data_IF_717251902456
#
_entry.id   IF_717251902456
#
_cell.length_a   1.000
_cell.length_b   1.000
_cell.length_c   1.000
_cell.angle_alpha   90.00
_cell.angle_beta   90.00
_cell.angle_gamma   90.00
#
_symmetry.space_group_name_H-M   'P 1'
#
loop_
_entity.id
_entity.type
_entity.pdbx_description
1 polymer ?
#
# COMPACT_ATOMS: atom_id res chain seq x y z
N UNK A 1 8.12 10.19 -12.17
CA UNK A 1 7.86 8.99 -13.18
C UNK A 1 7.35 7.53 -12.84
N UNK A 2 8.42 7.44 -12.35
CA UNK A 2 7.92 5.54 -12.24
C UNK A 2 7.39 5.41 -10.29
N UNK A 3 7.81 6.14 -9.31
CA UNK A 3 6.78 6.52 -8.46
C UNK A 3 5.10 6.39 -8.91
N UNK A 4 5.03 7.46 -9.59
CA UNK A 4 2.95 7.55 -9.57
C UNK A 4 2.75 6.25 -10.76
N UNK A 5 3.52 5.68 -11.70
CA UNK A 5 2.88 4.28 -11.80
C UNK A 5 3.16 3.09 -11.30
N UNK A 6 4.50 2.62 -10.57
CA UNK A 6 3.98 1.99 -9.02
C UNK A 6 2.95 2.24 -8.18
N UNK A 7 3.03 3.44 -7.83
CA UNK A 7 1.72 3.40 -7.42
C UNK A 7 0.52 3.10 -7.67
N UNK A 8 -0.13 3.68 -8.64
CA UNK A 8 -1.45 3.30 -9.71
C UNK A 8 -1.55 1.80 -9.80
N UNK A 9 -0.22 1.49 -10.59
CA UNK A 9 -0.18 -0.27 -10.54
C UNK A 9 -0.69 -1.09 -8.81
N UNK A 10 0.15 -0.85 -8.36
CA UNK A 10 -0.14 -1.12 -6.72
C UNK A 10 -1.64 -0.73 -6.70
N UNK A 11 -2.46 -0.04 -6.58
CA UNK A 11 -3.87 0.58 -6.69
C UNK A 11 -4.65 -0.18 -7.37
N UNK A 12 -3.88 -0.56 -8.63
CA UNK A 12 -5.04 -1.35 -9.68
C UNK A 12 -5.89 -2.65 -8.89
N UNK A 13 -5.69 -3.32 -8.13
CA UNK A 13 -6.49 -4.21 -7.80
C UNK A 13 -7.20 -4.20 -6.40
N UNK A 14 -8.26 -4.81 -6.28
CA UNK A 14 -9.31 -4.67 -5.15
C UNK A 14 -8.43 -5.77 -3.89
N UNK A 15 -8.00 -6.24 -3.83
CA UNK A 15 -7.83 -6.84 -2.52
C UNK A 15 -6.56 -6.02 -1.99
N UNK A 16 -5.71 -5.05 -3.00
CA UNK A 16 -4.78 -4.58 -2.32
C UNK A 16 -5.24 -3.16 -1.45
N UNK A 17 -6.38 -2.58 -2.33
CA UNK A 17 -7.78 -1.57 -2.19
C UNK A 17 -7.74 -1.91 -0.94
N UNK A 18 -8.34 -2.99 -0.54
CA UNK A 18 -8.70 -3.60 0.79
C UNK A 18 -7.65 -3.71 1.85
N UNK A 19 -6.58 -4.28 1.68
CA UNK A 19 -5.80 -3.96 2.77
C UNK A 19 -5.35 -2.51 2.76
N UNK A 20 -5.34 -1.61 2.18
CA UNK A 20 -5.17 0.27 2.26
C UNK A 20 -6.13 0.42 3.39
N UNK A 21 -7.60 -0.33 3.27
CA UNK A 21 -8.53 0.48 3.72
C UNK A 21 -8.51 -0.39 5.33
N UNK A 22 -8.32 -1.49 5.52
CA UNK A 22 -7.78 -1.75 6.93
C UNK A 22 -6.57 -0.84 7.93
N UNK A 23 -5.78 -1.05 6.76
CA UNK A 23 -4.53 -0.25 7.43
C UNK A 23 -4.91 1.38 7.76
N UNK A 24 -5.90 1.83 7.22
CA UNK A 24 -5.93 2.73 7.15
C UNK A 24 -6.38 3.34 8.85
N UNK A 25 -7.59 2.58 9.43
CA UNK A 25 -8.24 2.13 10.58
C UNK A 25 -7.16 1.58 11.13
N UNK A 26 -6.36 0.53 11.79
CA UNK A 26 -5.29 0.33 12.76
C UNK A 26 -4.31 -0.34 12.01
N UNK A 27 -3.07 -0.20 12.46
CA UNK A 27 -2.30 -1.34 12.18
C UNK A 27 -2.54 -2.55 12.35
N UNK A 28 -1.95 -3.60 11.31
CA UNK A 28 -2.19 -5.41 11.91
C UNK A 28 -0.89 -6.07 11.62
N UNK A 29 -1.12 -7.12 12.03
CA UNK A 29 -0.06 -8.33 11.50
C UNK A 29 -0.74 -9.17 10.53
N UNK A 30 0.14 -9.64 9.88
CA UNK A 30 -0.17 -10.24 8.05
C UNK A 30 -1.43 -11.42 8.67
N UNK A 31 -1.49 -11.95 9.75
CA UNK A 31 -2.50 -12.44 10.64
C UNK A 31 -4.21 -12.15 10.45
N UNK A 32 -3.95 -10.67 11.21
CA UNK A 32 -5.60 -10.05 11.20
C UNK A 32 -5.65 -9.48 10.31
N UNK A 33 -4.82 -9.26 9.24
CA UNK A 33 -5.12 -8.57 7.82
C UNK A 33 -6.05 -9.81 6.97
N UNK A 34 -5.11 -11.17 7.05
CA UNK A 34 -5.73 -11.99 6.26
C UNK A 34 -6.94 -12.67 6.53
N UNK A 35 -7.91 -12.71 8.12
CA UNK A 35 -9.02 -12.68 8.35
C UNK A 35 -10.11 -12.11 7.88
N UNK A 36 -9.36 -10.50 7.17
CA UNK A 36 -10.71 -10.22 7.03
C UNK A 36 -10.81 -10.02 5.23
N UNK A 37 -10.12 -11.18 4.51
CA UNK A 37 -9.56 -11.34 3.35
C UNK A 37 -10.06 -12.66 2.75
N UNK A 38 -10.81 -12.91 1.71
CA UNK A 38 -10.61 -14.18 0.90
C UNK A 38 -9.97 -14.56 -0.19
N UNK A 39 -8.27 -14.62 0.43
CA UNK A 39 -7.24 -15.38 0.09
C UNK A 39 -6.08 -15.84 0.66
N UNK A 40 -5.47 -16.52 -0.11
CA UNK A 40 -4.61 -17.49 0.76
C UNK A 40 -3.09 -16.68 1.37
N UNK A 41 -2.58 -16.79 2.39
CA UNK A 41 -1.49 -16.70 2.66
C UNK A 41 -0.67 -16.11 1.64
N UNK A 42 0.06 -16.95 0.73
CA UNK A 42 0.92 -16.31 -0.01
C UNK A 42 0.54 -15.11 -1.39
N UNK A 43 -0.85 -15.46 -1.34
CA UNK A 43 -1.42 -14.07 -2.27
C UNK A 43 -1.48 -13.03 -1.56
N UNK A 44 -1.81 -12.93 0.18
CA UNK A 44 -1.83 -11.88 0.56
C UNK A 44 0.12 -11.58 0.88
N UNK A 45 0.68 -12.38 0.91
CA UNK A 45 2.05 -11.84 1.32
C UNK A 45 2.83 -10.94 0.02
N UNK A 46 2.24 -11.53 -1.04
CA UNK A 46 2.65 -11.49 -2.60
C UNK A 46 1.99 -9.37 -2.75
N UNK A 47 0.67 -9.24 -2.13
CA UNK A 47 0.30 -8.18 -2.07
C UNK A 47 1.03 -7.00 -1.24
N UNK A 48 1.46 -7.50 0.19
CA UNK A 48 1.75 -6.69 1.03
C UNK A 48 3.43 -6.31 0.23
N UNK A 49 3.99 -7.09 -0.22
CA UNK A 49 5.20 -6.96 -1.07
C UNK A 49 5.04 -5.68 -2.29
N UNK A 50 4.07 -6.36 -2.96
CA UNK A 50 3.78 -5.17 -4.13
C UNK A 50 3.61 -3.63 -3.10
N UNK A 51 2.83 -3.45 -2.32
CA UNK A 51 2.44 -2.06 -1.70
C UNK A 51 3.43 -1.81 -1.01
N UNK A 52 4.34 -2.25 -0.59
CA UNK A 52 5.66 -2.19 0.39
C UNK A 52 6.86 -1.49 -0.77
N UNK A 53 6.82 -2.09 -1.87
CA UNK A 53 7.71 -1.80 -3.13
C UNK A 53 7.01 -0.27 -3.61
N UNK A 54 6.09 -0.28 -3.38
CA UNK A 54 5.04 1.26 -4.16
C UNK A 54 4.76 2.07 -2.54
N UNK A 55 5.85 1.71 -1.35
CA UNK A 55 5.81 2.63 -0.62
C UNK A 55 4.58 2.87 -0.15
N UNK A 56 3.50 2.31 -0.32
CA UNK A 56 2.47 2.56 0.19
C UNK A 56 1.93 1.70 1.90
N UNK A 57 2.96 1.29 1.56
CA UNK A 57 2.92 0.29 3.28
C UNK A 57 3.80 -0.18 3.80
N UNK A 58 4.33 0.07 5.58
CA UNK A 58 5.23 -0.21 6.15
C UNK A 58 5.28 -1.63 6.91
N UNK A 59 6.44 -2.08 7.00
CA UNK A 59 5.91 -3.37 8.07
C UNK A 59 6.99 -3.12 9.18
N UNK A 60 7.01 -3.64 10.24
CA UNK A 60 8.02 -3.44 11.47
C UNK A 60 7.97 -4.99 12.42
N UNK A 61 9.08 -5.50 12.52
CA UNK A 61 9.09 -6.37 13.91
C UNK A 61 8.44 -6.61 15.18
N UNK A 62 7.74 -7.16 15.65
CA UNK A 62 6.75 -6.87 16.50
C UNK A 62 6.69 -8.43 17.34
N UNK A 63 7.81 -8.72 18.30
CA UNK A 63 8.03 -9.93 18.24
C UNK A 63 8.44 -11.57 17.30
N UNK A 64 7.58 -11.87 17.14
CA UNK A 64 7.40 -13.14 16.43
C UNK A 64 6.48 -12.75 14.93
N UNK A 65 5.85 -11.50 15.49
CA UNK A 65 5.07 -10.77 14.10
C UNK A 65 5.46 -10.16 13.32
N UNK A 66 5.07 -9.53 12.31
CA UNK A 66 5.30 -8.36 11.04
C UNK A 66 4.06 -7.59 11.59
N UNK A 67 4.00 -6.56 11.85
CA UNK A 67 3.12 -5.47 12.12
C UNK A 67 2.62 -4.57 11.03
N UNK A 68 1.97 -4.06 9.74
CA UNK A 68 1.98 -3.08 8.94
C UNK A 68 0.75 -2.19 9.38
N UNK A 69 1.33 -1.35 8.56
CA UNK A 69 1.06 0.21 8.73
C UNK A 69 0.87 0.81 7.50
N UNK A 70 -0.40 2.07 7.45
CA UNK A 70 -0.39 2.61 6.23
C UNK A 70 0.93 3.76 6.17
N UNK A 71 1.56 3.64 4.73
CA UNK A 71 2.47 4.56 4.61
C UNK A 71 2.04 6.05 4.21
N UNK A 72 2.19 7.24 4.68
CA UNK A 72 1.52 8.70 3.96
C UNK A 72 2.25 9.48 3.43
N UNK A 73 3.77 8.89 3.62
CA UNK A 73 4.75 9.94 3.66
C UNK A 73 5.35 10.21 1.85
N UNK A 74 4.00 8.93 1.00
CA UNK A 74 4.23 9.14 -0.33
C UNK A 74 3.35 10.35 -0.86
N UNK A 75 2.29 10.49 -0.23
CA UNK A 75 1.37 11.04 -0.71
C UNK A 75 1.40 12.71 -1.09
N UNK A 76 2.21 13.37 -0.30
CA UNK A 76 2.80 14.75 -0.71
C UNK A 76 3.78 14.57 -2.00
N UNK A 77 4.65 13.52 -2.40
CA UNK A 77 5.43 13.37 -3.60
C UNK A 77 4.27 13.12 -4.66
N UNK A 78 3.32 12.12 -4.57
CA UNK A 78 2.79 12.04 -5.50
C UNK A 78 1.39 12.76 -6.13
N UNK A 79 1.15 14.08 -4.90
CA UNK A 79 0.28 15.20 -5.07
C UNK A 79 1.12 16.48 -5.59
N UNK A 80 2.64 16.24 -5.36
CA UNK A 80 3.12 17.18 -6.93
C UNK A 80 3.90 16.61 -7.86
N UNK A 81 3.72 15.27 -8.31
CA UNK A 81 3.27 14.81 -9.51
C UNK A 81 2.48 15.00 -10.64
N UNK A 82 1.30 14.70 -9.70
CA UNK A 82 0.45 15.06 -10.26
C UNK A 82 0.03 16.41 -10.63
N UNK A 83 0.27 17.13 -9.80
CA UNK A 83 -0.01 18.73 -10.05
C UNK A 83 0.62 19.09 -11.26
N UNK A 84 2.01 18.56 -11.40
CA UNK A 84 3.11 18.77 -12.28
C UNK A 84 2.98 18.22 -13.64
N UNK A 85 1.73 16.76 -13.93
CA UNK A 85 0.91 16.26 -14.28
C UNK A 85 0.49 17.05 -15.43
N UNK A 86 -0.64 17.57 -14.74
CA UNK A 86 -2.06 18.24 -15.28
C UNK A 86 -2.26 19.81 -15.49
N UNK A 87 -0.53 20.17 -15.13
CA UNK A 87 0.00 21.98 -15.79
C UNK A 87 0.06 21.61 -17.06
N UNK A 88 -1.02 21.90 -17.71
CA UNK A 88 -1.27 21.88 -19.27
C UNK A 88 -0.13 23.30 -19.36
N UNK A 89 0.78 23.01 -20.00
CA UNK A 89 1.50 24.42 -20.79
C UNK A 89 0.67 25.10 -21.97
N UNK A 90 -0.17 26.68 -21.31
CA UNK A 90 -0.52 27.35 -21.95
C UNK A 90 0.49 27.65 -23.24
#
# INVERSE_FOLDING_TARGET
>A
MLILSNTFSALSDPNRQKILKLLKKSEMSVTEILGNLDITMATLSHHLDILKRADLVSGRRDGQRIIYSLNLSILDEISEQIVKLLKVKK
#
